data_IF_764302375326
#
_entry.id   IF_764302375326
#
_cell.length_a   1.000
_cell.length_b   1.000
_cell.length_c   1.000
_cell.angle_alpha   90.00
_cell.angle_beta   90.00
_cell.angle_gamma   90.00
#
_symmetry.space_group_name_H-M   'P 1'
#
loop_
_entity.id
_entity.type
_entity.pdbx_description
1 polymer ?
#
# COMPACT_ATOMS: atom_id res chain seq x y z
N UNK A 1 -33.38 -28.17 -35.33
CA UNK A 1 -32.15 -27.92 -34.64
C UNK A 1 -32.12 -26.40 -35.30
N UNK A 2 -32.57 -25.52 -34.64
CA UNK A 2 -32.02 -23.67 -35.47
C UNK A 2 -30.35 -23.78 -35.36
N UNK A 3 -29.80 -23.48 -36.37
CA UNK A 3 -28.13 -22.95 -36.79
C UNK A 3 -28.26 -21.64 -35.80
N UNK A 4 -26.93 -21.59 -34.87
CA UNK A 4 -26.76 -20.55 -34.59
C UNK A 4 -26.19 -19.21 -35.59
N UNK A 5 -26.91 -17.84 -35.60
CA UNK A 5 -25.98 -17.08 -36.67
C UNK A 5 -25.11 -16.64 -35.96
N UNK A 6 -24.07 -16.80 -36.02
CA UNK A 6 -22.86 -15.70 -35.63
C UNK A 6 -22.86 -14.26 -35.40
N UNK A 7 -23.45 -13.60 -34.73
CA UNK A 7 -23.12 -12.22 -34.94
C UNK A 7 -21.76 -11.74 -35.13
N UNK A 8 -21.48 -11.70 -36.54
CA UNK A 8 -20.36 -11.08 -36.65
C UNK A 8 -20.27 -9.18 -36.37
N UNK A 9 -19.36 -8.89 -35.55
CA UNK A 9 -19.08 -7.18 -35.88
C UNK A 9 -18.07 -6.71 -36.61
N UNK A 10 -18.29 -5.72 -37.04
CA UNK A 10 -17.29 -5.12 -37.52
C UNK A 10 -16.05 -4.50 -36.91
N UNK A 11 -15.15 -4.65 -37.38
CA UNK A 11 -14.00 -4.06 -36.38
C UNK A 11 -13.79 -2.90 -35.81
N UNK A 12 -14.11 -1.99 -36.88
CA UNK A 12 -14.61 -0.52 -36.34
C UNK A 12 -15.82 -0.57 -35.48
N UNK A 13 -16.64 -1.13 -35.34
CA UNK A 13 -17.14 -1.42 -33.85
C UNK A 13 -16.73 -1.71 -32.49
N UNK A 14 -15.80 -2.94 -32.59
CA UNK A 14 -15.55 -3.67 -31.69
C UNK A 14 -14.55 -2.33 -31.35
N UNK A 15 -13.31 -1.45 -32.20
CA UNK A 15 -12.81 -0.55 -31.68
C UNK A 15 -13.51 0.25 -31.46
N UNK A 16 -14.64 0.84 -31.39
CA UNK A 16 -15.62 2.25 -30.95
C UNK A 16 -16.12 1.49 -29.03
N UNK A 17 -16.13 0.43 -29.46
CA UNK A 17 -16.79 -0.15 -27.95
C UNK A 17 -15.31 -0.13 -27.37
N UNK A 18 -14.14 -0.51 -27.66
CA UNK A 18 -13.08 -0.53 -26.67
C UNK A 18 -12.79 0.81 -25.95
N UNK A 19 -12.59 1.87 -27.11
CA UNK A 19 -11.88 3.62 -26.84
C UNK A 19 -13.14 3.96 -26.22
N UNK A 20 -14.53 3.94 -26.46
CA UNK A 20 -15.55 4.25 -25.07
C UNK A 20 -15.65 3.68 -23.85
N UNK A 21 -15.15 2.19 -23.60
CA UNK A 21 -14.97 1.91 -22.31
C UNK A 21 -13.85 2.60 -21.79
N UNK A 22 -12.62 2.69 -22.45
CA UNK A 22 -11.58 3.23 -21.85
C UNK A 22 -11.71 4.90 -21.46
N UNK A 23 -12.64 5.50 -22.19
CA UNK A 23 -13.30 6.66 -21.59
C UNK A 23 -13.73 6.88 -20.10
N UNK A 24 -14.72 5.41 -19.98
CA UNK A 24 -15.33 5.35 -18.88
C UNK A 24 -14.68 4.84 -17.74
N UNK A 25 -13.20 5.19 -17.49
CA UNK A 25 -12.53 5.24 -16.11
C UNK A 25 -12.56 6.36 -15.61
N UNK A 26 -13.21 6.54 -14.47
CA UNK A 26 -13.29 7.84 -13.85
C UNK A 26 -12.47 7.93 -12.68
N UNK A 27 -12.06 6.60 -12.11
CA UNK A 27 -11.38 6.11 -11.27
C UNK A 27 -9.93 5.64 -11.19
N UNK A 28 -8.98 5.90 -10.65
CA UNK A 28 -7.56 5.48 -10.53
C UNK A 28 -7.73 4.63 -9.18
N UNK A 29 -7.91 2.94 -9.16
CA UNK A 29 -7.70 2.14 -7.66
C UNK A 29 -6.27 2.82 -7.21
N UNK A 30 -6.24 3.02 -5.89
CA UNK A 30 -5.09 3.09 -5.30
C UNK A 30 -4.23 1.46 -5.02
N UNK A 31 -2.82 1.30 -4.28
CA UNK A 31 -2.79 -0.03 -3.79
C UNK A 31 -4.19 -0.52 -2.50
N UNK A 32 -4.43 -1.76 -3.44
CA UNK A 32 -5.32 -2.18 -2.15
C UNK A 32 -4.13 -3.60 -1.28
N UNK A 33 -5.05 -4.34 -1.36
CA UNK A 33 -4.22 -5.60 -0.70
C UNK A 33 -3.15 -6.45 -1.57
N UNK A 34 -4.38 -6.21 -2.72
CA UNK A 34 -3.30 -7.10 -4.00
C UNK A 34 -1.91 -6.39 -4.60
N UNK A 35 -1.95 -4.91 -4.23
CA UNK A 35 -0.84 -4.06 -4.69
C UNK A 35 -0.02 -4.15 -3.68
N UNK A 36 -0.01 -4.20 -2.51
CA UNK A 36 0.95 -4.54 -1.26
C UNK A 36 1.56 -6.25 -1.51
N UNK A 37 0.59 -6.66 -2.17
CA UNK A 37 0.87 -8.62 -2.02
C UNK A 37 2.10 -8.43 -3.09
N UNK A 38 1.89 -7.57 -4.51
CA UNK A 38 2.44 -7.42 -5.21
C UNK A 38 3.95 -7.14 -5.35
N UNK A 39 4.30 -5.90 -4.56
CA UNK A 39 5.56 -5.36 -4.14
C UNK A 39 6.19 -6.38 -3.06
N UNK A 40 5.42 -6.63 -2.03
CA UNK A 40 6.07 -7.67 -1.69
C UNK A 40 6.53 -8.63 -1.80
N UNK A 41 5.83 -9.95 -2.87
CA UNK A 41 6.78 -11.01 -3.74
C UNK A 41 7.44 -10.31 -4.97
N UNK A 42 7.51 -9.26 -5.02
CA UNK A 42 8.86 -8.47 -6.10
C UNK A 42 10.18 -8.53 -5.10
N UNK A 43 9.64 -8.10 -3.73
CA UNK A 43 10.53 -7.68 -2.74
C UNK A 43 11.62 -8.96 -2.28
N UNK A 44 10.47 -10.25 -1.76
CA UNK A 44 10.95 -11.28 -1.51
C UNK A 44 11.68 -12.52 -3.17
N UNK A 45 11.48 -12.02 -3.99
CA UNK A 45 12.30 -12.24 -4.93
C UNK A 45 13.70 -12.21 -5.18
N UNK A 46 13.62 -10.61 -4.81
CA UNK A 46 15.49 -10.19 -4.49
C UNK A 46 15.93 -10.53 -3.49
N UNK A 47 15.18 -11.21 -2.39
CA UNK A 47 16.04 -11.61 -1.36
C UNK A 47 17.33 -12.78 -1.45
N UNK A 48 18.34 -12.73 -0.92
CA UNK A 48 19.37 -14.21 -1.09
C UNK A 48 18.60 -14.98 -0.03
N UNK A 49 18.96 -16.41 -0.23
CA UNK A 49 18.21 -17.67 0.64
C UNK A 49 18.45 -17.40 2.14
N UNK A 50 19.82 -16.81 2.59
CA UNK A 50 19.58 -16.45 3.94
C UNK A 50 18.95 -15.66 4.35
N UNK A 51 18.20 -14.60 3.59
CA UNK A 51 17.22 -13.75 4.31
C UNK A 51 16.08 -14.03 3.90
N UNK A 52 15.78 -14.69 2.85
CA UNK A 52 14.43 -15.59 2.59
C UNK A 52 14.20 -16.61 3.64
N UNK A 53 15.08 -17.01 3.96
CA UNK A 53 14.65 -18.32 5.45
C UNK A 53 14.53 -17.72 7.02
N UNK A 54 15.26 -16.68 7.34
CA UNK A 54 14.58 -15.23 8.53
C UNK A 54 13.75 -15.30 7.82
N UNK A 55 12.91 -14.32 7.15
CA UNK A 55 11.76 -13.87 7.04
C UNK A 55 11.10 -14.45 7.11
N UNK A 56 10.98 -15.68 6.38
CA UNK A 56 9.91 -16.83 6.73
C UNK A 56 9.58 -17.66 8.05
N UNK A 57 11.05 -17.53 8.55
CA UNK A 57 10.93 -18.31 10.37
C UNK A 57 10.20 -17.03 10.88
N UNK A 58 10.09 -15.58 10.52
CA UNK A 58 9.56 -14.61 11.07
C UNK A 58 8.53 -14.86 11.04
N UNK A 59 7.74 -14.56 9.63
CA UNK A 59 6.49 -14.65 9.38
C UNK A 59 5.46 -16.00 9.79
N UNK A 60 6.41 -16.97 9.67
CA UNK A 60 5.23 -18.35 10.94
C UNK A 60 5.25 -18.01 11.61
N UNK A 61 6.09 -17.30 13.21
CA UNK A 61 5.79 -17.00 14.22
C UNK A 61 5.16 -15.69 14.22
N UNK A 62 4.72 -14.72 13.53
CA UNK A 62 4.12 -13.47 13.02
C UNK A 62 2.39 -14.08 13.21
N UNK A 63 2.22 -14.91 12.06
CA UNK A 63 1.00 -15.89 11.73
C UNK A 63 0.61 -16.04 12.85
N UNK A 64 1.03 -16.67 14.28
CA UNK A 64 0.19 -17.37 15.24
C UNK A 64 0.09 -15.89 16.20
N UNK A 65 0.57 -14.89 16.24
CA UNK A 65 0.94 -13.54 17.02
C UNK A 65 -0.40 -12.43 17.19
N UNK A 66 -1.77 -13.06 16.11
CA UNK A 66 -2.42 -12.13 15.82
C UNK A 66 -4.18 -12.86 15.30
N UNK A 67 -5.15 -12.11 15.19
CA UNK A 67 -6.60 -12.36 14.61
C UNK A 67 -6.34 -12.75 12.84
N UNK A 68 -5.03 -12.68 12.44
CA UNK A 68 -4.90 -13.18 11.15
C UNK A 68 -4.58 -14.50 10.60
N UNK A 69 -5.40 -15.21 10.06
CA UNK A 69 -5.52 -16.32 9.76
C UNK A 69 -4.57 -16.53 8.17
N UNK A 70 -4.34 -15.53 7.86
CA UNK A 70 -4.10 -15.25 6.33
C UNK A 70 -2.55 -14.19 5.92
N UNK A 71 -1.99 -14.39 7.06
CA UNK A 71 -0.98 -13.82 6.92
C UNK A 71 0.93 -15.07 7.16
N UNK A 72 0.60 -16.07 6.49
CA UNK A 72 1.47 -16.65 6.99
C UNK A 72 2.64 -16.34 6.13
N UNK A 73 2.81 -15.69 5.50
CA UNK A 73 4.31 -15.34 4.99
C UNK A 73 4.25 -13.90 4.65
N UNK A 74 5.85 -13.08 4.03
CA UNK A 74 6.11 -11.68 3.57
C UNK A 74 5.15 -11.36 2.83
N UNK A 75 4.64 -12.23 2.01
CA UNK A 75 3.66 -11.37 0.87
C UNK A 75 2.11 -11.27 1.42
N UNK A 76 1.56 -12.21 2.12
CA UNK A 76 0.54 -11.97 2.44
C UNK A 76 0.31 -11.28 3.76
N UNK A 77 1.33 -10.92 4.96
CA UNK A 77 1.47 -9.76 5.69
C UNK A 77 1.65 -8.25 5.09
N UNK A 78 1.99 -8.47 4.06
CA UNK A 78 2.10 -6.91 3.37
C UNK A 78 0.88 -5.88 3.66
N UNK A 79 -0.45 -6.44 3.70
CA UNK A 79 -1.75 -6.19 4.16
C UNK A 79 -2.13 -5.71 5.62
N UNK A 80 -1.36 -6.53 6.55
CA UNK A 80 -1.02 -6.49 7.71
C UNK A 80 -1.29 -5.51 8.49
N UNK A 81 -0.76 -4.32 7.93
CA UNK A 81 -0.82 -2.28 8.93
C UNK A 81 -2.08 -2.09 8.59
N UNK A 82 -2.76 -2.61 7.46
CA UNK A 82 -3.95 -2.05 7.31
C UNK A 82 -5.24 -2.83 7.94
N UNK A 83 -5.42 -4.08 7.85
CA UNK A 83 -6.09 -4.57 8.25
C UNK A 83 -6.04 -4.87 9.91
N UNK A 84 -5.13 -4.04 10.76
CA UNK A 84 -5.58 -3.92 12.04
C UNK A 84 -6.24 -2.85 12.10
N UNK A 85 -6.38 -2.21 11.24
CA UNK A 85 -7.65 -0.98 11.35
C UNK A 85 -8.84 -1.76 12.12
N UNK A 86 -9.55 -2.55 11.39
CA UNK A 86 -10.47 -3.50 11.95
C UNK A 86 -10.83 -4.19 13.27
N UNK A 87 -9.56 -3.76 13.95
CA UNK A 87 -9.44 -3.83 15.64
C UNK A 87 -9.22 -2.62 16.55
N UNK A 88 -9.81 -1.47 16.00
CA UNK A 88 -9.86 -0.47 16.09
C UNK A 88 -8.26 0.59 16.09
N UNK A 89 -7.16 -0.08 15.65
CA UNK A 89 -5.94 0.26 16.01
C UNK A 89 -5.47 1.10 14.89
N UNK A 90 -6.02 2.50 15.18
CA UNK A 90 -6.21 3.62 14.56
C UNK A 90 -4.79 4.79 14.85
N UNK A 91 -4.24 4.23 15.57
CA UNK A 91 -3.04 5.27 16.39
C UNK A 91 -2.18 5.05 15.67
N UNK A 92 -2.28 4.08 14.26
CA UNK A 92 -0.89 3.99 13.31
C UNK A 92 -1.80 4.63 11.85
N UNK A 93 -2.36 5.32 11.89
CA UNK A 93 -3.25 5.91 10.80
C UNK A 93 -2.01 6.80 9.59
N UNK A 94 -1.27 7.47 10.60
CA UNK A 94 -0.36 8.60 9.81
C UNK A 94 0.60 7.95 9.29
N UNK A 95 0.81 6.48 9.40
CA UNK A 95 1.95 5.80 9.10
C UNK A 95 1.76 4.98 7.68
N UNK A 96 0.44 5.19 6.87
CA UNK A 96 0.64 5.09 5.83
C UNK A 96 1.13 6.26 4.78
N UNK A 97 0.87 7.52 5.42
CA UNK A 97 1.30 8.30 4.20
C UNK A 97 2.36 9.50 4.54
N UNK A 98 2.66 10.21 3.60
CA UNK A 98 3.53 11.48 4.01
C UNK A 98 2.71 12.47 3.05
N UNK A 99 2.02 13.20 3.70
CA UNK A 99 1.26 14.56 2.94
C UNK A 99 1.95 15.84 2.13
N UNK A 100 2.71 15.38 1.47
CA UNK A 100 3.64 16.25 0.86
C UNK A 100 2.65 17.36 0.02
N UNK A 101 2.68 18.59 0.40
CA UNK A 101 1.79 19.83 0.16
C UNK A 101 1.94 20.31 -1.36
N UNK A 102 1.06 20.09 -2.83
CA UNK A 102 1.05 20.22 -3.39
C UNK A 102 0.18 21.44 -3.45
N UNK A 103 1.17 23.13 -3.77
CA UNK A 103 -0.32 24.27 -3.44
C UNK A 103 0.51 25.08 -5.03
N UNK A 104 -0.26 24.70 -6.19
CA UNK A 104 -0.97 25.33 -7.46
C UNK A 104 -0.79 26.75 -7.40
N UNK A 105 -1.42 27.10 -6.24
CA UNK A 105 -2.61 28.48 -6.22
C UNK A 105 -1.46 29.31 -5.10
N UNK A 106 -0.61 28.89 -4.26
CA UNK A 106 -0.12 29.47 -3.20
C UNK A 106 -0.71 30.19 -2.55
N UNK A 107 -1.54 29.34 -2.13
CA UNK A 107 -2.42 29.97 -0.62
C UNK A 107 -1.60 29.42 0.43
N UNK A 108 -1.98 29.99 1.85
CA UNK A 108 -1.85 30.61 3.06
C UNK A 108 -1.68 28.78 3.33
N UNK A 109 -0.72 27.75 3.35
CA UNK A 109 -0.92 26.93 4.12
C UNK A 109 -0.64 26.71 6.09
N UNK A 110 -1.35 26.59 6.60
CA UNK A 110 -1.21 26.23 8.09
C UNK A 110 -0.83 24.98 8.85
N UNK A 111 -1.78 24.18 7.85
CA UNK A 111 -1.24 22.71 8.24
C UNK A 111 0.27 22.11 8.62
N UNK A 112 0.12 21.49 9.92
CA UNK A 112 1.59 21.27 9.65
C UNK A 112 1.38 19.74 9.30
N UNK A 113 3.04 19.04 8.74
CA UNK A 113 3.05 17.52 8.18
C UNK A 113 2.80 16.83 9.40
N UNK A 114 2.15 15.91 9.71
CA UNK A 114 2.71 15.48 10.97
C UNK A 114 4.28 14.65 11.03
N UNK A 115 4.79 14.63 12.37
CA UNK A 115 6.22 14.38 12.51
C UNK A 115 5.93 12.63 12.24
N UNK A 116 5.32 11.92 12.85
CA UNK A 116 5.39 10.72 12.88
C UNK A 116 3.79 10.21 11.52
N UNK A 117 5.01 9.63 10.53
CA UNK A 117 4.88 9.63 9.34
C UNK A 117 4.77 8.20 8.57
N UNK A 118 4.89 7.90 6.97
CA UNK A 118 5.39 6.56 6.59
C UNK A 118 6.71 6.86 6.37
N UNK A 119 7.99 7.76 6.05
CA UNK A 119 8.95 8.06 6.04
C UNK A 119 9.93 7.79 7.42
N UNK A 120 9.29 8.31 8.46
CA UNK A 120 9.82 8.63 10.17
C UNK A 120 9.36 7.04 10.45
N UNK A 121 8.47 6.37 10.36
CA UNK A 121 8.14 5.40 10.42
C UNK A 121 8.71 4.09 10.21
N UNK A 122 9.09 4.17 8.73
CA UNK A 122 9.81 3.36 7.83
C UNK A 122 11.82 3.52 8.26
N UNK A 123 12.08 5.07 8.48
CA UNK A 123 13.02 4.64 9.53
C UNK A 123 13.37 3.73 10.63
N UNK A 124 12.52 3.80 11.30
CA UNK A 124 12.07 3.56 12.93
C UNK A 124 12.33 1.78 12.35
N UNK A 125 11.51 1.20 11.77
CA UNK A 125 11.39 0.07 11.40
C UNK A 125 12.53 -1.00 10.89
N UNK A 126 13.82 0.68 10.19
CA UNK A 126 14.69 -0.29 9.77
C UNK A 126 16.36 -0.50 10.73
N UNK A 127 15.86 0.63 11.99
CA UNK A 127 16.28 0.57 12.98
C UNK A 127 16.39 -0.43 13.91
N UNK A 128 15.23 -0.76 13.94
CA UNK A 128 14.74 -1.72 14.82
C UNK A 128 15.28 -3.25 13.95
N UNK A 129 15.18 -3.48 12.95
CA UNK A 129 15.91 -4.96 12.00
C UNK A 129 17.22 -5.08 12.25
N UNK A 130 17.87 -3.78 12.41
CA UNK A 130 19.11 -3.52 12.39
C UNK A 130 19.61 -4.06 13.73
N UNK A 131 18.90 -3.95 15.36
CA UNK A 131 19.21 -4.32 16.51
C UNK A 131 19.29 -5.63 16.58
N UNK A 132 20.08 -6.16 16.90
CA UNK A 132 20.72 -7.44 17.14
C UNK A 132 20.07 -8.27 18.45
N UNK A 133 19.90 -6.63 19.45
CA UNK A 133 19.15 -7.38 20.89
C UNK A 133 17.48 -6.92 20.74
N UNK A 134 17.07 -6.36 19.43
CA UNK A 134 15.69 -6.30 19.92
C UNK A 134 15.03 -7.93 19.96
N UNK A 135 13.93 -7.55 20.39
CA UNK A 135 12.99 -9.51 21.03
C UNK A 135 12.70 -9.43 19.26
N UNK A 136 12.13 -10.85 19.28
CA UNK A 136 11.36 -11.67 18.14
C UNK A 136 9.91 -10.53 18.03
N UNK A 137 9.18 -10.19 18.56
CA UNK A 137 7.84 -9.11 18.83
C UNK A 137 8.41 -7.72 18.03
N UNK A 138 9.37 -7.46 18.76
CA UNK A 138 9.92 -6.11 17.97
C UNK A 138 10.13 -6.22 16.10
N UNK A 139 10.79 -7.31 16.45
CA UNK A 139 11.55 -7.39 14.94
C UNK A 139 10.02 -7.98 13.30
N UNK A 140 9.48 -8.88 14.47
CA UNK A 140 7.99 -9.25 13.52
C UNK A 140 7.35 -8.07 13.18
N UNK A 141 7.43 -7.15 14.48
CA UNK A 141 6.16 -5.86 14.05
C UNK A 141 7.08 -4.96 13.26
N UNK A 142 8.46 -4.89 13.26
CA UNK A 142 8.88 -3.73 12.14
C UNK A 142 9.11 -4.33 11.03
N UNK A 143 9.12 -5.41 10.52
CA UNK A 143 9.36 -6.04 8.99
C UNK A 143 7.67 -6.04 8.22
N UNK A 144 6.90 -6.49 9.24
CA UNK A 144 5.68 -6.19 8.82
C UNK A 144 5.22 -4.57 8.17
N UNK A 145 5.22 -4.25 8.86
CA UNK A 145 4.82 -2.45 8.85
C UNK A 145 5.68 -1.97 7.63
N UNK A 146 7.00 -2.63 7.94
CA UNK A 146 7.92 -2.02 6.75
C UNK A 146 7.60 -2.10 5.28
N UNK A 147 7.43 -3.64 5.59
CA UNK A 147 7.03 -4.36 4.11
C UNK A 147 5.90 -3.45 3.22
N UNK A 148 5.03 -2.98 4.41
CA UNK A 148 3.48 -2.61 3.88
C UNK A 148 3.42 -1.06 3.64
N UNK A 149 4.49 -0.23 4.27
CA UNK A 149 4.71 1.33 4.28
C UNK A 149 5.39 1.62 2.97
N UNK A 150 6.48 0.80 2.86
CA UNK A 150 7.38 1.27 2.04
C UNK A 150 6.40 0.92 0.19
N UNK A 151 5.23 -0.39 0.51
CA UNK A 151 4.77 -0.11 -0.31
C UNK A 151 3.33 1.23 -0.66
N UNK A 152 2.67 1.11 0.78
CA UNK A 152 2.68 2.83 0.19
C UNK A 152 3.01 3.92 -0.13
N UNK A 153 4.53 4.36 0.22
CA UNK A 153 5.37 4.68 -0.01
C UNK A 153 5.45 5.11 -1.65
N UNK A 154 5.29 4.05 -2.54
CA UNK A 154 5.10 3.92 -4.24
C UNK A 154 3.46 4.32 -4.44
N UNK A 155 2.72 4.26 -3.75
CA UNK A 155 1.55 4.87 -4.02
C UNK A 155 1.48 6.36 -4.14
N UNK A 156 1.60 7.22 -5.38
CA UNK A 156 1.43 8.90 -5.72
C UNK A 156 0.82 9.45 -4.51
N UNK A 157 -0.52 9.18 -4.61
CA UNK A 157 -1.51 9.87 -4.02
C UNK A 157 -1.31 9.48 -2.16
N UNK A 158 -1.22 8.65 -1.65
CA UNK A 158 -0.08 8.65 -0.40
C UNK A 158 1.21 9.42 0.09
N UNK A 159 1.45 9.91 -0.89
CA UNK A 159 2.65 11.16 -1.12
C UNK A 159 2.40 12.52 -0.99
N UNK A 160 1.48 12.98 -1.20
CA UNK A 160 0.93 13.98 -1.64
C UNK A 160 -0.18 14.56 -1.23
N UNK A 161 -0.49 15.71 -1.31
CA UNK A 161 -1.58 16.33 -0.19
C UNK A 161 -2.09 17.84 -1.41
N UNK A 162 -3.43 17.74 -2.56
CA UNK A 162 -3.47 19.44 -3.08
C UNK A 162 -4.00 20.57 -2.05
N UNK A 163 -3.00 21.21 -2.34
CA UNK A 163 -4.18 22.40 -1.25
C UNK A 163 -4.66 23.53 -2.36
N UNK A 164 -5.50 24.17 -2.65
CA UNK A 164 -6.46 24.88 -3.22
C UNK A 164 -6.95 25.98 -2.69
N UNK A 165 -7.79 26.83 -3.42
CA UNK A 165 -8.89 27.65 -2.88
C UNK A 165 -10.04 26.79 -2.43
N UNK A 166 -10.38 25.06 -3.56
CA UNK A 166 -11.23 24.29 -3.08
C UNK A 166 -10.92 23.20 -1.74
N UNK A 167 -9.55 23.76 -1.73
CA UNK A 167 -9.01 21.82 -0.74
C UNK A 167 -8.04 23.38 0.16
N UNK A 168 -8.56 23.68 1.33
CA UNK A 168 -7.75 24.71 1.67
C UNK A 168 -7.17 23.86 2.91
N UNK A 169 -7.37 22.94 3.29
CA UNK A 169 -6.49 21.72 4.33
C UNK A 169 -6.22 20.26 3.40
N UNK A 170 -5.96 20.64 2.50
CA UNK A 170 -5.57 19.48 1.63
C UNK A 170 -6.85 18.48 1.16
N UNK A 171 -6.41 17.83 0.18
CA UNK A 171 -7.27 16.95 -1.10
C UNK A 171 -6.96 15.57 -0.12
N UNK A 172 -6.48 15.31 1.00
CA UNK A 172 -6.10 14.13 1.66
C UNK A 172 -5.58 12.95 0.36
N UNK A 173 -4.85 13.62 -0.68
CA UNK A 173 -3.89 12.64 -1.60
C UNK A 173 -5.22 12.05 -2.66
N UNK A 174 -6.21 13.14 -3.37
CA UNK A 174 -7.18 12.78 -4.05
C UNK A 174 -8.35 12.82 -3.61
#
# INVERSE_FOLDING_TARGET
>A
MPALVGLRLPLTVLCLLVLSSALCVTEALGWGCVGHMLLAEIARRQLDDKNKEKIDAMAEVFAQSGPFPSSPDMVQAACWADDVKRWRQYAMATWHFFAAPYNPENINITDAIDTVNAVTVSLDMISALKNTKAPLYMLNFAWANLVHIFGDLHQPLHTISRYSSEYPHGDNGG
#
